data_IF_811940421548
#
_entry.id   IF_811940421548
#
_cell.length_a   1.000
_cell.length_b   1.000
_cell.length_c   1.000
_cell.angle_alpha   90.00
_cell.angle_beta   90.00
_cell.angle_gamma   90.00
#
_symmetry.space_group_name_H-M   'P 1'
#
loop_
_entity.id
_entity.type
_entity.pdbx_description
1 polymer ?
#
# COMPACT_ATOMS: atom_id res chain seq x y z
N UNK A 1 -19.03 6.78 -15.55
CA UNK A 1 -18.50 5.80 -15.08
C UNK A 1 -18.49 5.70 -13.98
N UNK A 2 -18.97 4.80 -12.94
CA UNK A 2 -19.20 5.30 -11.38
C UNK A 2 -18.11 4.23 -10.63
N UNK A 3 -16.87 4.65 -10.01
CA UNK A 3 -15.98 3.99 -9.02
C UNK A 3 -16.11 4.61 -8.06
N UNK A 4 -15.37 3.19 -7.24
CA UNK A 4 -14.61 3.73 -5.22
C UNK A 4 -13.65 3.32 -5.66
N UNK A 5 -12.43 3.80 -5.22
CA UNK A 5 -10.88 3.48 -5.04
C UNK A 5 -10.78 3.62 -3.72
N UNK A 6 -9.72 3.03 -2.85
CA UNK A 6 -8.68 2.73 -2.25
C UNK A 6 -7.59 3.19 -2.54
N UNK A 7 -6.92 4.47 -1.72
CA UNK A 7 -5.62 4.75 -2.32
C UNK A 7 -4.26 4.95 -0.48
N UNK A 8 -3.47 3.98 -0.87
CA UNK A 8 -2.97 3.70 0.17
C UNK A 8 -1.54 3.99 -0.14
N UNK A 9 -1.26 5.13 0.79
CA UNK A 9 0.68 5.30 1.07
C UNK A 9 1.56 3.96 1.57
N UNK A 10 1.12 2.80 0.75
CA UNK A 10 2.05 1.30 1.15
C UNK A 10 2.73 0.61 -0.40
N UNK A 11 3.21 -0.20 -0.55
CA UNK A 11 3.51 -1.62 -1.27
C UNK A 11 2.08 -2.37 -0.91
N UNK A 12 2.19 -3.01 -2.41
CA UNK A 12 0.86 -4.09 -2.63
C UNK A 12 0.92 -5.01 -1.97
N UNK A 13 2.11 -5.28 -1.56
CA UNK A 13 1.94 -7.02 -1.06
C UNK A 13 1.65 -6.43 0.56
N UNK A 14 2.17 -5.52 1.06
CA UNK A 14 1.33 -4.82 2.93
C UNK A 14 -0.05 -4.64 2.87
N UNK A 15 -0.67 -4.31 1.77
CA UNK A 15 -1.90 -3.72 1.16
C UNK A 15 -3.03 -5.18 1.32
N UNK A 16 -2.33 -5.80 0.14
CA UNK A 16 -3.05 -6.91 0.02
C UNK A 16 -2.70 -8.16 1.09
N UNK A 17 -1.88 -7.99 2.51
CA UNK A 17 -1.65 -8.63 3.50
C UNK A 17 -2.55 -8.13 4.58
N UNK A 18 -3.01 -7.21 4.85
CA UNK A 18 -3.58 -6.34 5.39
C UNK A 18 -4.90 -6.67 5.10
N UNK A 19 -5.46 -6.58 3.69
CA UNK A 19 -6.75 -7.18 3.52
C UNK A 19 -7.49 -8.57 3.93
N UNK A 20 -6.17 -9.25 3.30
CA UNK A 20 -6.88 -10.91 3.51
C UNK A 20 -6.45 -11.20 4.99
N UNK A 21 -6.01 -10.10 5.82
CA UNK A 21 -6.07 -10.64 7.51
C UNK A 21 -7.45 -9.81 7.59
N UNK A 22 -7.99 -8.25 6.68
CA UNK A 22 -9.48 -8.38 7.64
C UNK A 22 -10.36 -9.29 6.45
N UNK A 23 -10.07 -9.87 5.74
CA UNK A 23 -11.00 -10.74 4.79
C UNK A 23 -10.63 -12.14 4.30
N UNK A 24 -10.04 -13.16 4.89
CA UNK A 24 -9.68 -14.37 4.16
C UNK A 24 -10.09 -14.83 3.52
N UNK A 25 -11.02 -14.33 2.70
CA UNK A 25 -11.62 -14.62 1.23
C UNK A 25 -11.72 -13.52 0.06
N UNK A 26 -10.40 -12.44 0.72
CA UNK A 26 -9.94 -11.77 -0.80
C UNK A 26 -9.48 -12.43 -1.66
N UNK A 27 -9.88 -12.29 -2.88
CA UNK A 27 -9.48 -12.87 -4.12
C UNK A 27 -7.99 -12.52 -4.25
N UNK A 28 -6.95 -13.38 -4.33
CA UNK A 28 -5.64 -13.35 -4.91
C UNK A 28 -5.71 -12.57 -6.56
N UNK A 29 -5.85 -11.33 -6.60
CA UNK A 29 -5.86 -10.54 -7.66
C UNK A 29 -6.79 -9.53 -7.92
N UNK A 30 -7.39 -9.37 -7.04
CA UNK A 30 -8.03 -8.03 -7.05
C UNK A 30 -7.13 -7.29 -7.66
N UNK A 31 -7.62 -5.66 -8.31
CA UNK A 31 -7.48 -5.49 -9.45
C UNK A 31 -6.18 -4.14 -8.87
N UNK A 32 -5.38 -4.48 -7.94
CA UNK A 32 -4.75 -3.32 -7.29
C UNK A 32 -3.22 -3.20 -8.33
N UNK A 33 -3.55 -2.01 -8.64
CA UNK A 33 -2.27 -0.77 -9.10
C UNK A 33 -1.79 -0.34 -7.99
N UNK A 34 -0.05 -0.06 -8.75
CA UNK A 34 0.71 0.62 -7.96
C UNK A 34 1.60 1.65 -8.80
N UNK A 35 1.61 2.62 -8.15
CA UNK A 35 2.38 3.58 -9.13
C UNK A 35 2.72 5.36 -7.68
N UNK A 36 3.66 5.43 -8.00
CA UNK A 36 4.44 6.57 -6.81
C UNK A 36 4.40 6.13 -5.67
N UNK A 37 4.24 5.31 -5.16
CA UNK A 37 4.57 5.01 -3.61
C UNK A 37 3.16 4.58 -3.03
N UNK A 38 1.89 4.70 -4.01
CA UNK A 38 0.23 4.47 -3.79
C UNK A 38 -0.01 3.12 -4.08
N UNK A 39 -0.81 2.74 -3.57
CA UNK A 39 -1.45 1.29 -3.52
C UNK A 39 -3.06 1.52 -3.95
N UNK A 40 -3.46 1.38 -5.15
CA UNK A 40 -4.94 1.76 -5.20
C UNK A 40 -5.42 0.07 -5.10
N UNK A 41 -7.00 0.34 -4.88
CA UNK A 41 -7.48 -0.94 -4.72
C UNK A 41 -9.07 -0.32 -5.09
N UNK A 42 -9.78 -1.04 -6.32
CA UNK A 42 -10.91 -0.50 -6.77
C UNK A 42 -11.98 -1.54 -5.54
N UNK A 43 -12.90 -0.88 -5.06
CA UNK A 43 -14.36 -1.25 -4.12
C UNK A 43 -15.40 -0.97 -4.69
N UNK A 44 -16.57 -1.72 -4.04
CA UNK A 44 -17.86 -1.02 -4.07
C UNK A 44 -17.63 0.29 -2.69
N UNK A 45 -18.27 1.27 -2.68
CA UNK A 45 -18.34 2.06 -1.83
C UNK A 45 -18.71 1.87 -0.72
N UNK A 46 -19.80 0.80 -0.69
CA UNK A 46 -19.87 0.50 1.30
C UNK A 46 -18.41 -0.52 1.59
N UNK A 47 -17.76 -1.50 0.59
CA UNK A 47 -16.88 -1.90 1.29
C UNK A 47 -15.69 -0.83 1.58
N UNK A 48 -15.04 0.06 0.66
CA UNK A 48 -14.61 1.21 0.97
C UNK A 48 -14.75 1.61 2.27
N UNK A 49 -15.85 2.17 2.45
CA UNK A 49 -16.21 3.19 3.93
C UNK A 49 -15.84 1.87 5.04
N UNK A 50 -16.39 0.42 4.76
CA UNK A 50 -15.62 -0.65 5.83
C UNK A 50 -14.51 -0.80 6.02
N UNK A 51 -13.84 -1.05 4.95
CA UNK A 51 -12.19 -1.39 4.89
C UNK A 51 -11.27 -0.24 5.52
N UNK A 52 -11.75 0.94 4.73
CA UNK A 52 -10.48 2.37 4.80
C UNK A 52 -10.05 2.48 6.80
N UNK A 53 -11.48 2.20 7.56
CA UNK A 53 -10.82 2.76 8.60
C UNK A 53 -9.67 1.93 9.39
N UNK A 54 -10.23 0.40 9.15
CA UNK A 54 -9.54 -0.48 9.60
C UNK A 54 -7.63 -0.82 8.74
N UNK A 55 -8.12 -0.60 7.62
CA UNK A 55 -6.65 -0.55 6.74
C UNK A 55 -5.73 0.71 7.51
N UNK A 56 -6.36 2.22 7.78
CA UNK A 56 -5.31 3.11 8.17
C UNK A 56 -4.89 2.66 9.13
N UNK A 57 -6.00 2.05 10.24
CA UNK A 57 -4.99 1.43 11.89
C UNK A 57 -4.22 0.45 11.96
N UNK A 58 -4.53 -0.80 10.54
CA UNK A 58 -3.78 -1.94 10.68
C UNK A 58 -2.34 -1.51 10.35
N UNK A 59 -2.50 -0.40 8.83
CA UNK A 59 -1.30 0.15 8.10
C UNK A 59 -0.42 1.14 8.94
N UNK A 60 -0.87 1.66 10.05
CA UNK A 60 -0.55 2.94 10.54
C UNK A 60 -0.47 4.05 9.35
N UNK A 61 -1.28 4.08 8.42
CA UNK A 61 -0.81 4.84 7.49
C UNK A 61 -2.44 5.70 7.16
N UNK A 62 -2.15 6.60 6.52
CA UNK A 62 -3.47 7.60 6.06
C UNK A 62 -3.76 6.83 4.53
N UNK A 63 -5.57 7.02 4.83
CA UNK A 63 -6.44 6.23 3.53
C UNK A 63 -6.69 7.03 2.82
N UNK A 64 -7.12 7.01 1.27
CA UNK A 64 -7.83 7.97 1.04
C UNK A 64 -9.08 7.03 0.17
N UNK A 65 -10.39 7.80 0.29
CA UNK A 65 -11.45 7.06 -0.23
C UNK A 65 -11.82 7.82 -1.68
N UNK A 66 -11.76 6.92 -2.89
CA UNK A 66 -12.44 8.51 -4.02
C UNK A 66 -13.69 7.29 -4.49
N UNK A 67 -15.03 8.36 -4.05
CA UNK A 67 -16.39 7.75 -4.98
C UNK A 67 -16.47 8.96 -5.53
N UNK A 68 -16.60 8.55 -7.44
CA UNK A 68 -17.20 9.11 -8.10
C UNK A 68 -18.12 8.81 -8.96
N UNK A 69 -18.95 9.30 -9.39
CA UNK A 69 -20.48 8.86 -9.60
C UNK A 69 -20.62 10.07 -11.12
N UNK A 70 -21.69 10.05 -11.59
CA UNK A 70 -22.11 10.71 -12.48
C UNK A 70 -21.88 12.21 -12.64
N UNK A 71 -22.07 12.65 -11.17
CA UNK A 71 -22.61 13.99 -10.66
C UNK A 71 -21.34 14.58 -9.18
N UNK A 72 -20.96 13.80 -8.88
CA UNK A 72 -19.76 13.48 -7.80
C UNK A 72 -18.73 12.97 -7.59
N UNK A 73 -17.47 13.84 -6.88
CA UNK A 73 -16.58 13.53 -7.08
C UNK A 73 -16.50 13.76 -5.14
N UNK A 74 -16.17 12.88 -4.52
CA UNK A 74 -15.95 12.95 -3.40
C UNK A 74 -14.73 11.95 -2.94
N UNK A 75 -14.08 12.76 -2.12
CA UNK A 75 -12.54 12.03 -1.10
C UNK A 75 -12.76 12.49 0.59
N UNK A 76 -12.18 11.57 0.69
CA UNK A 76 -11.94 11.28 2.41
C UNK A 76 -10.50 10.92 2.46
N UNK A 77 -10.45 11.18 3.92
CA UNK A 77 -9.51 10.75 4.13
C UNK A 77 -9.87 10.29 5.58
N UNK A 78 -8.68 8.87 5.94
CA UNK A 78 -8.64 8.21 7.18
C UNK A 78 -7.16 8.31 7.43
N UNK A 79 -7.20 8.90 8.70
CA UNK A 79 -6.20 9.27 9.81
C UNK A 79 -5.76 7.44 10.27
N UNK A 80 -4.12 7.74 10.69
CA UNK A 80 -3.74 6.22 11.30
C UNK A 80 -4.84 5.44 12.50
N UNK A 81 -5.61 6.62 12.62
CA UNK A 81 -6.41 5.83 14.13
C UNK A 81 -7.93 5.33 13.71
N UNK A 82 -7.87 5.56 12.25
CA UNK A 82 -9.27 4.89 11.46
C UNK A 82 -10.12 6.03 11.50
N UNK A 83 -10.62 6.64 12.26
CA UNK A 83 -11.22 8.20 12.04
C UNK A 83 -11.26 8.91 11.12
N UNK A 84 -12.04 9.29 10.06
CA UNK A 84 -12.14 10.61 9.50
C UNK A 84 -11.61 11.48 9.52
N UNK A 85 -10.57 12.33 9.20
CA UNK A 85 -9.44 13.12 8.91
C UNK A 85 -10.52 14.28 8.78
N UNK A 86 -10.88 14.41 7.55
CA UNK A 86 -11.48 15.32 6.68
C UNK A 86 -12.18 14.67 5.26
N UNK A 87 -13.27 15.32 5.15
CA UNK A 87 -13.71 14.62 3.89
C UNK A 87 -14.35 15.89 2.81
N UNK A 88 -13.85 15.87 1.23
CA UNK A 88 -14.08 17.41 0.64
C UNK A 88 -15.27 16.71 -0.49
N UNK A 89 -15.96 16.98 -0.46
CA UNK A 89 -17.42 17.39 -1.57
C UNK A 89 -17.32 18.43 -2.75
N UNK A 90 -16.21 19.84 -1.82
CA UNK A 90 -16.85 20.76 -2.18
C UNK A 90 -15.97 21.90 -2.04
N UNK A 91 -15.70 22.91 -2.81
CA UNK A 91 -14.41 23.86 -3.03
C UNK A 91 -13.57 24.14 -1.60
N UNK A 92 -14.42 24.62 -0.77
CA UNK A 92 -14.09 25.31 0.76
C UNK A 92 -13.44 24.15 1.74
N UNK A 93 -13.75 23.23 1.02
CA UNK A 93 -13.49 21.61 2.16
C UNK A 93 -12.11 20.90 1.74
N UNK A 94 -11.42 21.38 0.19
CA UNK A 94 -10.24 21.19 -0.60
C UNK A 94 -9.14 21.22 0.42
N UNK A 95 -9.40 23.22 0.64
CA UNK A 95 -8.10 23.33 1.33
C UNK A 95 -8.10 22.54 2.66
N UNK A 96 -9.03 22.77 3.67
CA UNK A 96 -8.90 22.00 4.70
C UNK A 96 -8.29 20.63 4.38
N UNK A 97 -8.86 19.95 3.67
CA UNK A 97 -8.68 18.64 3.31
C UNK A 97 -7.31 18.41 3.11
N UNK A 98 -6.38 19.43 2.27
CA UNK A 98 -4.77 19.34 2.13
C UNK A 98 -4.18 19.92 3.19
N UNK A 99 -4.76 20.48 4.08
CA UNK A 99 -4.11 20.97 5.14
C UNK A 99 -4.08 19.63 6.05
N UNK A 100 -4.52 18.81 6.43
CA UNK A 100 -4.66 17.54 7.28
C UNK A 100 -4.09 16.58 6.39
N UNK A 101 -4.15 16.79 5.08
CA UNK A 101 -3.33 15.69 4.43
C UNK A 101 -1.59 15.75 4.06
N UNK A 102 -0.79 17.21 3.72
CA UNK A 102 0.11 17.36 4.69
C UNK A 102 0.69 17.14 5.90
N UNK A 103 -0.33 17.65 6.79
CA UNK A 103 0.47 16.96 7.95
C UNK A 103 -0.23 15.95 8.57
N UNK A 104 -0.54 15.24 7.91
CA UNK A 104 -0.66 13.65 8.16
C UNK A 104 0.29 12.55 7.19
N UNK A 105 0.42 12.92 6.15
CA UNK A 105 1.76 12.40 4.94
C UNK A 105 2.94 13.11 4.57
N UNK A 106 3.42 13.28 5.73
CA UNK A 106 5.28 13.88 5.69
C UNK A 106 5.80 13.17 4.83
N UNK A 107 5.93 12.02 4.53
CA UNK A 107 6.30 11.50 3.75
C UNK A 107 6.51 10.62 2.36
N UNK A 108 5.61 11.18 1.24
CA UNK A 108 5.21 10.92 -0.45
C UNK A 108 5.30 12.12 -0.68
N UNK A 109 5.89 12.50 -0.51
CA UNK A 109 6.67 13.67 -1.49
C UNK A 109 6.99 13.29 -2.75
N UNK A 110 6.48 13.04 -4.04
CA UNK A 110 6.47 12.98 -5.63
C UNK A 110 7.49 14.15 -5.66
N UNK A 111 8.46 14.27 -5.61
CA UNK A 111 9.77 15.25 -6.42
C UNK A 111 9.04 14.64 -7.69
N UNK A 112 8.62 15.56 -8.10
CA UNK A 112 8.82 16.94 -9.84
C UNK A 112 6.96 17.32 -9.74
N UNK A 113 7.65 18.67 -10.24
CA UNK A 113 6.89 19.96 -10.22
C UNK A 113 7.05 20.80 -9.01
N UNK A 114 7.64 21.02 -7.76
CA UNK A 114 7.57 22.28 -7.84
C UNK A 114 7.62 23.40 -7.94
N UNK A 115 6.46 23.49 -8.94
CA UNK A 115 6.75 25.39 -9.50
C UNK A 115 5.13 25.24 -10.31
N UNK A 116 4.08 24.60 -9.24
CA UNK A 116 3.10 25.04 -9.29
C UNK A 116 3.01 26.53 -8.42
N UNK A 117 2.17 27.46 -9.04
CA UNK A 117 2.16 29.18 -8.25
C UNK A 117 0.77 28.76 -7.77
N UNK A 118 0.47 29.73 -6.44
CA UNK A 118 -0.77 29.78 -5.70
C UNK A 118 -2.07 30.08 -6.11
N UNK A 119 -2.05 30.19 -7.85
CA UNK A 119 -2.58 30.57 -8.93
C UNK A 119 -2.67 29.43 -9.42
N UNK A 120 -1.93 28.94 -10.00
CA UNK A 120 -2.10 27.02 -10.21
C UNK A 120 -2.89 26.27 -9.30
N UNK A 121 -2.68 26.57 -8.22
CA UNK A 121 -3.17 25.76 -6.77
C UNK A 121 -4.85 25.59 -6.74
N UNK A 122 -5.23 27.22 -7.21
CA UNK A 122 -6.05 28.10 -6.68
C UNK A 122 -7.31 27.29 -8.12
N UNK A 123 -6.68 27.46 -9.30
CA UNK A 123 -7.21 27.23 -10.31
C UNK A 123 -7.49 25.42 -10.33
N UNK A 124 -6.63 24.74 -9.70
CA UNK A 124 -6.88 23.55 -9.75
C UNK A 124 -7.93 22.97 -8.72
N UNK A 125 -8.07 24.01 -7.40
CA UNK A 125 -8.96 23.66 -6.37
C UNK A 125 -10.29 23.91 -7.15
N UNK A 126 -10.69 24.99 -8.06
CA UNK A 126 -11.60 25.90 -8.78
C UNK A 126 -12.14 24.53 -9.28
N UNK A 127 -11.24 23.69 -10.49
CA UNK A 127 -11.22 22.72 -11.04
C UNK A 127 -12.42 21.59 -10.49
N UNK A 128 -11.54 21.25 -9.41
CA UNK A 128 -11.82 19.95 -8.50
C UNK A 128 -13.31 20.45 -8.16
N UNK A 129 -13.67 21.67 -7.91
CA UNK A 129 -14.70 21.64 -7.17
C UNK A 129 -15.84 21.76 -8.03
N UNK A 130 -15.72 22.40 -9.32
CA UNK A 130 -16.49 22.87 -10.33
C UNK A 130 -17.63 21.65 -10.72
N UNK A 131 -18.99 21.69 -11.01
CA UNK A 131 -19.97 20.98 -10.84
C UNK A 131 -20.10 20.98 -11.98
N UNK A 132 -20.00 21.77 -12.93
CA UNK A 132 -19.95 21.61 -14.51
C UNK A 132 -19.43 20.92 -14.97
N UNK A 133 -17.83 20.48 -14.54
CA UNK A 133 -16.79 19.62 -14.84
C UNK A 133 -17.37 18.25 -14.52
N UNK A 134 -17.15 16.87 -16.06
CA UNK A 134 -16.76 15.78 -15.49
C UNK A 134 -16.56 15.27 -13.81
N UNK A 135 -17.17 14.56 -13.32
CA UNK A 135 -16.84 13.84 -12.39
C UNK A 135 -15.31 13.73 -12.34
N UNK A 136 -14.94 12.59 -13.21
CA UNK A 136 -13.80 12.30 -13.58
C UNK A 136 -12.64 13.01 -13.84
N UNK A 137 -12.75 14.08 -14.07
CA UNK A 137 -11.79 15.28 -14.23
C UNK A 137 -11.37 16.10 -13.14
N UNK A 138 -12.90 16.02 -12.22
CA UNK A 138 -12.63 16.54 -10.81
C UNK A 138 -11.52 15.78 -10.28
N UNK A 139 -12.10 14.61 -10.40
CA UNK A 139 -10.92 13.68 -9.67
C UNK A 139 -9.62 13.87 -9.91
N UNK A 140 -9.10 14.08 -11.41
CA UNK A 140 -8.33 14.16 -11.38
C UNK A 140 -7.16 15.33 -11.08
N UNK A 141 -8.33 16.72 -11.26
CA UNK A 141 -7.52 17.93 -10.76
C UNK A 141 -7.42 17.69 -9.07
N UNK A 142 -8.62 16.81 -8.41
CA UNK A 142 -7.98 16.62 -6.55
C UNK A 142 -7.01 15.75 -6.58
N UNK A 143 -6.15 14.62 -7.08
CA UNK A 143 -5.45 14.06 -7.03
C UNK A 143 -4.18 14.97 -7.54
N UNK A 144 -4.32 15.37 -8.33
CA UNK A 144 -3.04 16.94 -8.82
C UNK A 144 -2.86 17.59 -7.74
N UNK A 145 -3.89 18.20 -7.08
CA UNK A 145 -3.95 19.02 -5.95
C UNK A 145 -3.34 18.25 -4.34
N UNK A 146 -3.69 17.20 -4.41
CA UNK A 146 -3.17 15.88 -2.93
C UNK A 146 -1.81 15.83 -3.59
N UNK A 147 -1.07 15.71 -4.65
CA UNK A 147 0.19 15.09 -5.40
C UNK A 147 0.06 13.37 -5.08
N UNK A 148 -1.25 13.16 -5.48
CA UNK A 148 -1.47 11.49 -5.62
C UNK A 148 -1.54 10.85 -7.05
N UNK A 149 -1.25 9.88 -7.58
CA UNK A 149 -1.95 9.35 -8.88
C UNK A 149 -3.16 9.44 -8.85
N UNK A 150 -3.53 9.58 -9.97
CA UNK A 150 -4.47 9.64 -10.87
C UNK A 150 -4.95 8.21 -11.27
N UNK A 151 -5.90 7.34 -10.96
CA UNK A 151 -6.13 6.23 -11.16
C UNK A 151 -7.36 5.69 -11.53
N UNK A 152 -7.96 5.66 -12.78
CA UNK A 152 -9.48 5.06 -13.03
C UNK A 152 -9.09 3.65 -13.09
N UNK A 153 -9.89 2.67 -12.24
CA UNK A 153 -9.92 1.14 -12.99
C UNK A 153 -10.71 0.95 -13.75
N UNK A 154 -9.75 -0.03 -14.85
CA UNK A 154 -10.42 0.10 -16.08
C UNK A 154 -11.52 -1.01 -16.33
N UNK A 155 -11.72 -2.05 -15.30
CA UNK A 155 -12.79 -2.66 -15.04
C UNK A 155 -13.60 -2.53 -13.72
N UNK A 156 -14.62 -2.92 -13.54
CA UNK A 156 -15.61 -2.92 -12.60
C UNK A 156 -14.90 -3.48 -11.30
N UNK A 157 -14.88 -3.48 -10.00
CA UNK A 157 -14.39 -3.92 -8.99
C UNK A 157 -14.78 -5.65 -8.98
N UNK A 158 -13.82 -6.60 -8.99
CA UNK A 158 -14.20 -7.79 -8.58
C UNK A 158 -14.61 -8.26 -7.69
N UNK A 159 -15.67 -9.42 -7.37
CA UNK A 159 -16.11 -9.84 -6.62
C UNK A 159 -15.42 -9.75 -5.44
N UNK A 160 -15.39 -8.67 -4.34
CA UNK A 160 -14.94 -8.13 -2.70
C UNK A 160 -15.80 -8.39 -1.93
N UNK A 161 -15.50 -8.90 -0.94
CA UNK A 161 -15.68 -9.34 0.39
C UNK A 161 -16.67 -7.83 0.31
N UNK A 162 -17.48 -7.60 0.47
CA UNK A 162 -18.19 -6.28 1.35
C UNK A 162 -18.22 -6.33 2.81
N UNK A 163 -17.92 -7.11 3.37
CA UNK A 163 -17.76 -6.77 4.72
C UNK A 163 -16.07 -7.39 5.52
N UNK A 164 -15.32 -6.36 6.39
CA UNK A 164 -13.92 -7.30 7.03
C UNK A 164 -14.90 -8.47 7.87
N UNK A 165 -14.06 -9.39 8.15
CA UNK A 165 -14.12 -10.53 8.93
C UNK A 165 -13.85 -10.03 10.51
N UNK A 166 -12.69 -8.79 10.69
CA UNK A 166 -12.44 -8.28 11.83
C UNK A 166 -13.18 -7.12 11.97
N UNK A 167 -13.53 -6.61 13.07
CA UNK A 167 -14.04 -5.37 13.55
C UNK A 167 -12.71 -4.41 14.22
N UNK A 168 -13.26 -3.04 14.58
CA UNK A 168 -12.29 -2.53 15.22
C UNK A 168 -12.03 -3.03 16.80
N UNK A 169 -12.98 -3.81 17.26
CA UNK A 169 -12.27 -4.22 19.01
C UNK A 169 -11.70 -5.94 18.43
N UNK A 170 -11.43 -6.61 17.27
CA UNK A 170 -10.62 -7.94 16.95
C UNK A 170 -9.74 -7.49 16.18
N UNK A 171 -9.89 -6.24 15.94
CA UNK A 171 -8.37 -5.23 14.87
C UNK A 171 -7.15 -5.98 15.80
N UNK A 172 -6.65 -5.90 16.93
CA UNK A 172 -5.57 -5.77 17.83
C UNK A 172 -4.85 -7.37 16.89
N UNK A 173 -5.83 -7.86 17.30
CA UNK A 173 -5.11 -9.42 17.38
C UNK A 173 -5.18 -10.07 16.02
N UNK A 174 -5.85 -9.13 14.87
CA UNK A 174 -5.49 -9.67 13.34
C UNK A 174 -4.17 -8.53 13.16
N UNK A 175 -3.71 -7.33 13.42
CA UNK A 175 -2.67 -6.59 13.49
C UNK A 175 -1.28 -6.92 14.10
N UNK A 176 -1.55 -7.80 15.24
CA UNK A 176 -0.24 -8.60 15.28
C UNK A 176 -0.24 -9.75 14.73
N UNK A 177 -1.02 -10.42 14.18
CA UNK A 177 -0.72 -11.52 12.92
C UNK A 177 0.27 -11.23 11.69
N UNK A 178 -0.50 -9.85 10.96
CA UNK A 178 0.06 -9.23 10.50
C UNK A 178 1.58 -8.73 10.41
N UNK A 179 1.85 -8.21 11.49
CA UNK A 179 2.86 -7.47 11.95
C UNK A 179 4.04 -8.60 12.14
N UNK A 180 3.42 -9.65 12.41
CA UNK A 180 4.31 -10.91 12.61
C UNK A 180 4.93 -11.37 11.41
N UNK A 181 3.87 -11.59 10.45
CA UNK A 181 4.02 -11.92 8.88
C UNK A 181 4.93 -10.87 8.09
N UNK A 182 4.60 -9.49 8.45
CA UNK A 182 5.71 -8.30 8.18
C UNK A 182 7.05 -8.78 8.29
N UNK A 183 7.60 -8.94 9.63
CA UNK A 183 8.89 -8.94 10.13
C UNK A 183 8.98 -10.06 9.82
N UNK A 184 8.95 -11.36 9.67
CA UNK A 184 9.43 -12.67 8.95
C UNK A 184 9.95 -12.10 7.69
N UNK A 185 9.19 -11.64 6.96
CA UNK A 185 9.34 -11.09 5.39
C UNK A 185 10.49 -10.36 5.25
N UNK A 186 10.82 -9.45 6.26
CA UNK A 186 11.87 -8.65 6.37
C UNK A 186 12.89 -9.18 7.00
N UNK A 187 12.97 -9.97 7.46
CA UNK A 187 13.94 -10.62 8.42
C UNK A 187 13.98 -11.74 6.97
N UNK A 188 13.49 -12.26 6.21
CA UNK A 188 13.92 -13.25 4.69
C UNK A 188 14.58 -12.23 3.92
N UNK A 189 14.08 -11.09 4.09
CA UNK A 189 14.98 -10.07 3.09
C UNK A 189 16.39 -9.65 3.31
N UNK A 190 16.33 -9.58 4.97
CA UNK A 190 17.77 -9.19 5.14
C UNK A 190 18.76 -10.26 5.20
N UNK A 191 18.28 -11.46 5.99
CA UNK A 191 18.68 -12.92 5.27
C UNK A 191 19.22 -13.29 4.03
N UNK A 192 18.56 -13.08 2.85
CA UNK A 192 18.66 -13.09 1.48
C UNK A 192 20.41 -11.85 1.32
N UNK A 193 20.11 -10.60 1.77
CA UNK A 193 21.15 -9.58 1.45
C UNK A 193 22.29 -9.89 2.06
N UNK A 194 22.00 -10.41 3.39
CA UNK A 194 22.77 -10.89 4.46
C UNK A 194 24.21 -12.10 3.15
N UNK A 195 23.04 -12.70 3.18
CA UNK A 195 23.72 -14.40 2.39
C UNK A 195 24.75 -13.93 1.14
N UNK A 196 23.95 -13.15 0.36
CA UNK A 196 24.55 -12.32 -0.94
C UNK A 196 26.00 -11.90 -0.35
N UNK A 197 25.52 -10.92 0.65
CA UNK A 197 26.85 -10.11 0.63
C UNK A 197 27.95 -10.81 1.15
N UNK A 198 27.61 -12.02 1.99
CA UNK A 198 28.59 -12.81 2.31
C UNK A 198 29.63 -13.97 1.22
N UNK A 199 28.47 -14.26 0.18
CA UNK A 199 28.88 -14.70 -1.01
C UNK A 199 30.30 -13.94 -1.59
N UNK A 200 29.84 -12.66 -1.98
CA UNK A 200 30.68 -11.91 -2.03
C UNK A 200 31.89 -11.48 -2.02
N UNK A 201 31.97 -11.12 -0.78
CA UNK A 201 32.74 -11.48 0.34
C UNK A 201 33.72 -12.35 0.24
N UNK A 202 33.30 -13.62 0.36
CA UNK A 202 33.72 -15.09 0.34
C UNK A 202 34.88 -14.99 -0.95
N UNK A 203 34.04 -14.95 -2.67
CA UNK A 203 34.11 -14.78 -3.97
C UNK A 203 35.54 -14.07 -4.12
N UNK A 204 35.70 -12.68 -3.01
CA UNK A 204 36.50 -11.66 -3.27
C UNK A 204 37.34 -12.32 -2.42
N UNK A 205 37.87 -12.60 -1.22
CA UNK A 205 38.67 -12.82 -0.22
C UNK A 205 39.52 -14.59 -0.81
N UNK A 206 38.76 -15.37 -1.81
CA UNK A 206 39.27 -16.67 -2.41
C UNK A 206 40.12 -15.71 -4.23
N UNK A 207 39.97 -14.69 -4.64
CA UNK A 207 40.00 -14.47 -5.56
C UNK A 207 41.23 -13.62 -5.00
N UNK A 208 41.67 -12.83 -4.26
CA UNK A 208 42.68 -11.75 -3.78
C UNK A 208 43.90 -12.05 -2.49
N UNK A 209 43.24 -13.49 -1.83
CA UNK A 209 43.97 -13.30 -0.44
C UNK A 209 44.37 -14.88 -0.22
N UNK A 210 44.96 -15.03 1.40
CA UNK A 210 45.20 -16.23 1.46
C UNK A 210 44.36 -17.15 1.84
N UNK A 211 44.83 -18.42 1.55
CA UNK A 211 43.49 -19.49 1.91
C UNK A 211 42.72 -19.80 3.53
N UNK A 212 43.46 -18.95 4.27
CA UNK A 212 42.81 -18.93 5.56
C UNK A 212 41.67 -18.19 5.65
N UNK A 213 40.97 -17.48 4.91
CA UNK A 213 39.32 -17.35 4.52
C UNK A 213 38.31 -18.35 4.40
N UNK A 214 38.59 -19.63 3.86
CA UNK A 214 37.81 -20.60 3.90
C UNK A 214 37.44 -21.30 4.74
N UNK A 215 37.96 -22.28 5.71
CA UNK A 215 37.34 -22.40 7.09
C UNK A 215 35.86 -21.45 7.55
N UNK A 216 36.38 -19.64 7.77
CA UNK A 216 35.60 -19.01 7.96
C UNK A 216 33.75 -18.79 6.94
N UNK A 217 34.59 -18.70 5.92
CA UNK A 217 33.39 -19.26 4.81
C UNK A 217 32.53 -19.99 4.92
N UNK A 218 33.15 -21.47 5.26
CA UNK A 218 32.37 -22.62 5.64
C UNK A 218 31.54 -22.64 6.89
N UNK A 219 32.00 -21.84 7.87
CA UNK A 219 31.19 -21.91 9.48
C UNK A 219 29.95 -20.93 8.58
N UNK A 220 30.25 -19.59 8.15
CA UNK A 220 29.34 -18.82 7.57
C UNK A 220 28.11 -19.27 6.92
N UNK A 221 28.39 -20.09 6.07
CA UNK A 221 27.70 -21.08 5.00
C UNK A 221 26.77 -21.64 5.58
N UNK A 222 27.51 -22.17 6.66
CA UNK A 222 26.65 -23.79 7.86
C UNK A 222 26.14 -22.84 8.53
N UNK A 223 25.87 -21.94 9.31
CA UNK A 223 25.12 -21.01 9.72
C UNK A 223 23.74 -20.69 9.06
N UNK A 224 24.39 -19.95 8.02
CA UNK A 224 23.51 -19.50 6.83
C UNK A 224 22.09 -20.87 6.76
N UNK A 225 22.88 -21.64 6.23
CA UNK A 225 21.58 -23.14 6.21
C UNK A 225 21.31 -23.51 7.20
N UNK A 226 22.04 -23.44 8.90
CA UNK A 226 20.98 -23.80 9.36
C UNK A 226 19.75 -22.70 9.94
N UNK A 227 20.14 -21.79 9.89
CA UNK A 227 19.17 -20.84 10.09
C UNK A 227 18.18 -20.58 8.49
N UNK A 228 18.43 -20.85 7.61
CA UNK A 228 17.23 -21.40 6.33
C UNK A 228 16.63 -22.51 6.64
N UNK A 229 17.51 -23.55 7.47
CA UNK A 229 16.78 -25.05 7.91
C UNK A 229 15.74 -24.69 8.51
N UNK A 230 15.84 -24.12 10.20
CA UNK A 230 14.97 -23.47 11.25
C UNK A 230 14.09 -23.07 10.88
N UNK A 231 14.02 -22.01 9.74
CA UNK A 231 13.16 -20.98 9.48
C UNK A 231 12.40 -22.30 8.30
N UNK A 232 12.44 -22.80 7.74
CA UNK A 232 11.75 -23.94 6.82
C UNK A 232 11.21 -24.81 7.24
N UNK A 233 11.46 -25.48 8.50
CA UNK A 233 10.83 -26.00 9.39
C UNK A 233 9.54 -25.38 9.88
N UNK A 234 9.50 -24.59 10.39
CA UNK A 234 8.61 -23.89 11.09
C UNK A 234 7.17 -23.22 10.49
N UNK A 235 6.87 -23.50 9.03
CA UNK A 235 5.47 -23.44 8.57
C UNK A 235 5.18 -24.66 7.52
N UNK A 236 4.08 -24.83 7.41
CA UNK A 236 4.11 -25.73 6.84
C UNK A 236 3.95 -25.11 5.05
N UNK A 237 4.26 -26.50 4.42
CA UNK A 237 4.66 -26.15 2.98
C UNK A 237 3.85 -25.47 1.99
N UNK A 238 4.21 -24.48 1.36
CA UNK A 238 3.58 -23.65 0.23
C UNK A 238 3.17 -25.13 -0.68
N UNK A 239 1.39 -24.45 -1.02
CA UNK A 239 1.15 -25.18 -1.79
C UNK A 239 1.74 -24.81 -3.49
N UNK A 240 2.35 -25.89 -3.93
CA UNK A 240 3.09 -25.41 -5.74
C UNK A 240 2.13 -25.01 -6.39
N UNK A 241 2.17 -23.52 -6.51
CA UNK A 241 1.47 -22.91 -8.19
C UNK A 241 2.05 -23.66 -9.18
N UNK A 242 1.49 -24.69 -9.57
CA UNK A 242 1.98 -24.86 -11.06
C UNK A 242 1.34 -23.53 -11.75
N UNK A 243 2.06 -22.63 -12.63
CA UNK A 243 2.45 -21.91 -13.38
C UNK A 243 1.96 -23.00 -14.81
N UNK A 244 0.89 -22.83 -15.05
CA UNK A 244 0.24 -23.45 -16.23
C UNK A 244 -0.14 -22.74 -17.16
N UNK A 245 1.01 -22.59 -17.99
CA UNK A 245 0.95 -21.36 -18.91
C UNK A 245 0.32 -22.36 -20.41
N UNK A 246 -0.96 -21.99 -20.71
CA UNK A 246 -1.43 -22.48 -21.86
C UNK A 246 -2.71 -22.14 -22.40
#
# INVERSE_FOLDING_TARGET
MDYTILQIAADVTSVRDALTTLAPGWPDGAATAHAQGWTTVPLDAQAAGRFAPLLARMLRRGVLVWTVDSEHCRVSLFRTNGEVAEAADHPDQVAALREVFEQTHVLVSSTDDATDSDDDKRALAASASDPRRPATQRHRAFAHLLGVPYVVPAEPPARTPTAPALTGASLPLGADQFRRRQRIRTARSWLHLVSGLALVAIVGMVVRGPWIGIPIALVVIAVLQLVRYLLGRSLPPEATYTVNSA
#
